data_IF_269871173474
#
_entry.id   IF_269871173474
#
_cell.length_a   1.000
_cell.length_b   1.000
_cell.length_c   1.000
_cell.angle_alpha   90.00
_cell.angle_beta   90.00
_cell.angle_gamma   90.00
#
_symmetry.space_group_name_H-M   'P 1'
#
loop_
_entity.id
_entity.type
_entity.pdbx_description
1 polymer ?
#
# COMPACT_ATOMS: atom_id res chain seq x y z
N UNK A 1 4.82 44.67 -9.53
CA UNK A 1 3.06 43.62 -10.27
C UNK A 1 3.54 42.97 -8.93
N UNK A 2 1.74 42.72 -8.84
CA UNK A 2 1.30 42.04 -7.93
C UNK A 2 1.56 41.18 -7.78
N UNK A 3 1.49 39.48 -7.00
CA UNK A 3 1.41 37.84 -7.20
C UNK A 3 0.16 38.01 -7.50
N UNK A 4 -0.60 37.08 -8.50
CA UNK A 4 -1.88 36.26 -8.80
C UNK A 4 -2.32 35.55 -7.51
N UNK A 5 -1.50 35.11 -6.91
CA UNK A 5 -2.21 34.69 -5.64
C UNK A 5 -0.73 34.86 -4.67
N UNK A 6 -1.26 34.73 -3.57
CA UNK A 6 -0.59 35.50 -2.53
C UNK A 6 -0.56 34.62 -1.68
N UNK A 7 -0.30 33.25 -1.36
CA UNK A 7 -0.76 32.08 -0.37
C UNK A 7 -0.60 32.76 1.20
N UNK A 8 0.59 33.82 1.75
CA UNK A 8 0.84 33.88 2.72
C UNK A 8 -0.23 35.40 3.59
N UNK A 9 -0.47 35.82 2.63
CA UNK A 9 -1.97 36.68 3.57
C UNK A 9 -3.25 36.60 2.75
N UNK A 10 -3.87 35.76 1.67
CA UNK A 10 -4.97 35.82 1.55
C UNK A 10 -6.03 34.83 2.56
N UNK A 11 -7.12 35.20 2.24
CA UNK A 11 -8.35 34.82 3.25
C UNK A 11 -8.99 33.53 3.03
N UNK A 12 -8.73 33.47 1.58
CA UNK A 12 -8.86 32.28 0.52
C UNK A 12 -8.14 31.40 0.80
N UNK A 13 -6.57 31.37 1.02
CA UNK A 13 -5.54 30.60 1.27
C UNK A 13 -5.53 29.91 2.63
N UNK A 14 -5.80 30.88 3.90
CA UNK A 14 -6.10 30.83 5.27
C UNK A 14 -7.23 29.23 5.49
N UNK A 15 -8.45 29.55 4.70
CA UNK A 15 -9.44 28.73 4.79
C UNK A 15 -9.22 27.67 4.46
N UNK A 16 -8.55 27.79 2.53
CA UNK A 16 -8.34 25.65 2.36
C UNK A 16 -7.34 25.32 3.26
N UNK A 17 -6.33 26.07 3.44
CA UNK A 17 -5.43 25.33 4.56
C UNK A 17 -6.38 25.34 6.10
N UNK A 18 -7.05 25.60 6.45
CA UNK A 18 -7.90 25.05 7.76
C UNK A 18 -8.73 24.07 7.01
N UNK A 19 -8.92 23.86 5.53
CA UNK A 19 -9.93 22.64 5.65
C UNK A 19 -8.61 21.22 5.30
N UNK A 20 -7.92 21.37 4.78
CA UNK A 20 -6.86 20.67 4.95
C UNK A 20 -6.36 19.85 6.28
N UNK A 21 -5.94 20.68 6.71
CA UNK A 21 -5.46 20.30 8.04
C UNK A 21 -6.73 19.93 8.94
N UNK A 22 -8.09 19.78 8.76
CA UNK A 22 -9.71 19.57 9.33
C UNK A 22 -9.48 18.07 8.55
N UNK A 23 -9.28 17.57 7.03
CA UNK A 23 -9.36 16.43 6.62
C UNK A 23 -7.91 15.74 6.95
N UNK A 24 -6.85 16.12 7.31
CA UNK A 24 -5.53 15.25 7.32
C UNK A 24 -5.71 14.59 8.97
N UNK A 25 -6.47 15.55 10.13
CA UNK A 25 -6.70 14.85 11.25
C UNK A 25 -7.86 13.80 11.44
N UNK A 26 -8.72 13.38 10.39
CA UNK A 26 -9.47 12.56 10.39
C UNK A 26 -8.43 11.00 10.01
N UNK A 27 -7.38 11.38 9.39
CA UNK A 27 -6.30 10.07 9.10
C UNK A 27 -5.37 10.22 10.41
N UNK A 28 -4.87 11.53 10.53
CA UNK A 28 -4.19 11.34 12.02
C UNK A 28 -4.82 10.75 13.49
N UNK A 29 -6.06 11.04 13.33
CA UNK A 29 -6.95 9.96 14.52
C UNK A 29 -7.25 8.66 14.41
N UNK A 30 -6.68 8.38 12.99
CA UNK A 30 -7.07 6.97 12.90
C UNK A 30 -6.56 5.74 13.47
N UNK A 31 -7.65 4.52 14.02
CA UNK A 31 -6.81 3.97 15.28
C UNK A 31 -5.90 2.82 14.18
N UNK A 32 -5.68 2.86 13.02
CA UNK A 32 -4.91 2.19 12.00
C UNK A 32 -3.45 2.65 12.50
N UNK A 33 -2.52 1.31 12.43
CA UNK A 33 -0.85 1.90 12.53
C UNK A 33 -1.19 3.18 10.97
N UNK A 34 0.14 3.55 11.44
CA UNK A 34 0.94 4.29 10.32
C UNK A 34 1.50 3.52 9.21
N UNK A 35 2.02 2.66 9.24
CA UNK A 35 2.42 1.54 8.23
C UNK A 35 1.50 1.88 6.91
N UNK A 36 -0.01 0.68 7.93
CA UNK A 36 -0.90 0.66 7.18
C UNK A 36 -1.59 2.09 6.59
N UNK A 37 -1.61 3.19 6.92
CA UNK A 37 -2.14 4.81 6.32
C UNK A 37 -1.31 4.72 4.90
N UNK A 38 0.12 4.61 5.31
CA UNK A 38 1.15 4.80 4.04
C UNK A 38 0.96 3.86 2.96
N UNK A 39 0.77 2.65 3.23
CA UNK A 39 1.01 1.56 2.51
C UNK A 39 1.26 1.62 0.81
N UNK A 40 -0.32 2.59 0.47
CA UNK A 40 -0.40 2.41 -0.82
C UNK A 40 0.48 3.76 -1.13
N UNK A 41 1.39 4.61 -0.87
CA UNK A 41 2.61 5.70 -1.12
C UNK A 41 3.76 4.52 -0.36
N UNK A 42 4.10 3.40 -0.66
CA UNK A 42 5.33 2.79 0.46
C UNK A 42 6.60 3.28 -0.68
N UNK A 43 6.61 3.90 -1.38
CA UNK A 43 7.98 4.18 -2.20
C UNK A 43 8.40 5.10 -1.90
N UNK A 44 7.30 6.27 -1.72
CA UNK A 44 7.83 7.68 -1.08
C UNK A 44 7.77 7.66 0.46
N UNK A 45 7.33 6.40 1.20
CA UNK A 45 7.18 6.45 2.79
C UNK A 45 8.64 5.85 2.86
N UNK A 46 9.17 6.97 4.45
CA UNK A 46 10.45 6.47 4.88
C UNK A 46 10.01 5.46 6.26
N UNK A 47 8.99 4.78 6.45
CA UNK A 47 9.01 4.13 7.54
C UNK A 47 8.85 2.40 7.35
N UNK A 48 9.21 2.67 6.23
CA UNK A 48 9.09 0.47 5.68
C UNK A 48 10.79 0.62 5.66
N UNK A 49 11.24 -0.69 6.00
CA UNK A 49 12.99 -1.36 5.99
C UNK A 49 12.86 -1.74 4.59
N UNK A 50 13.90 -1.76 3.82
CA UNK A 50 14.33 -2.28 2.44
C UNK A 50 14.14 -3.46 2.29
N UNK A 51 14.00 -4.53 3.38
CA UNK A 51 12.94 -6.04 3.45
C UNK A 51 11.75 -5.51 3.41
N UNK A 52 11.36 -5.09 3.80
CA UNK A 52 9.57 -4.75 3.63
C UNK A 52 9.32 -4.34 2.44
N UNK A 53 9.95 -3.41 1.86
CA UNK A 53 9.91 -2.39 0.66
C UNK A 53 9.97 -3.68 -0.57
N UNK A 54 11.09 -4.78 -0.52
CA UNK A 54 11.49 -5.76 -1.52
C UNK A 54 10.06 -6.28 -1.67
N UNK A 55 9.56 -6.75 -0.01
CA UNK A 55 7.89 -7.44 -0.10
C UNK A 55 7.11 -6.87 -0.79
N UNK A 56 6.93 -5.31 -0.68
CA UNK A 56 5.49 -4.57 -1.11
C UNK A 56 5.84 -4.31 -2.96
N UNK A 57 6.90 -4.92 -3.69
CA UNK A 57 7.31 -4.70 -4.92
C UNK A 57 6.92 -5.50 -5.34
N UNK A 58 7.44 -6.94 -4.94
CA UNK A 58 6.88 -8.53 -5.23
C UNK A 58 5.66 -8.36 -4.88
N UNK A 59 5.31 -8.29 -4.34
CA UNK A 59 3.19 -8.56 -3.63
C UNK A 59 2.73 -7.43 -5.10
N UNK A 60 3.29 -6.50 -5.49
CA UNK A 60 2.71 -4.94 -6.17
C UNK A 60 2.67 -6.04 -7.64
N UNK A 61 3.53 -6.19 -8.13
CA UNK A 61 4.03 -6.91 -9.45
C UNK A 61 3.87 -8.08 -9.64
N UNK A 62 3.41 -8.93 -8.47
CA UNK A 62 2.82 -10.04 -8.26
C UNK A 62 1.41 -10.08 -8.66
N UNK A 63 0.57 -9.29 -7.90
CA UNK A 63 -0.85 -8.67 -8.16
C UNK A 63 -1.07 -8.08 -9.48
N UNK A 64 -0.13 -7.35 -10.04
CA UNK A 64 -0.50 -7.00 -11.49
C UNK A 64 -0.44 -7.62 -12.33
N UNK A 65 -0.09 -9.30 -12.54
CA UNK A 65 0.33 -9.86 -13.91
C UNK A 65 -0.23 -9.60 -14.90
N UNK A 66 -1.84 -9.03 -14.50
CA UNK A 66 -2.35 -9.02 -15.90
C UNK A 66 -2.00 -8.05 -16.34
N UNK A 67 -1.85 -7.20 -15.95
CA UNK A 67 -1.27 -5.82 -16.57
C UNK A 67 -0.04 -5.61 -16.97
N UNK A 68 1.02 -6.20 -16.32
CA UNK A 68 2.24 -6.62 -16.60
C UNK A 68 2.90 -7.45 -17.70
N UNK A 69 3.34 -7.01 -18.88
CA UNK A 69 3.35 -7.94 -20.49
C UNK A 69 4.88 -8.71 -20.26
N UNK A 70 4.79 -9.09 -18.99
CA UNK A 70 6.16 -9.80 -18.87
C UNK A 70 6.16 -10.79 -17.18
N UNK A 71 5.09 -10.51 -16.46
CA UNK A 71 4.66 -10.57 -14.91
C UNK A 71 6.04 -10.19 -14.35
N UNK A 72 6.25 -10.64 -13.13
CA UNK A 72 7.66 -10.58 -12.36
C UNK A 72 9.06 -10.18 -12.86
N UNK A 73 9.45 -8.67 -12.90
CA UNK A 73 10.76 -8.79 -13.58
C UNK A 73 11.71 -9.55 -12.79
N UNK A 74 12.55 -9.56 -13.19
CA UNK A 74 14.20 -10.62 -12.49
C UNK A 74 14.93 -9.56 -11.04
N UNK A 75 14.65 -8.46 -11.34
CA UNK A 75 15.17 -7.41 -10.55
C UNK A 75 14.38 -7.44 -9.81
N UNK A 76 13.56 -7.62 -9.75
CA UNK A 76 12.40 -7.69 -8.59
C UNK A 76 12.63 -9.01 -7.41
N UNK A 77 12.96 -10.11 -8.17
CA UNK A 77 13.18 -11.02 -7.64
C UNK A 77 14.54 -10.86 -6.94
N UNK A 78 14.94 -10.87 -7.66
CA UNK A 78 16.78 -10.11 -7.44
C UNK A 78 16.91 -9.93 -5.87
N UNK A 79 15.99 -8.31 -5.99
CA UNK A 79 15.70 -7.89 -4.69
C UNK A 79 15.31 -8.07 -3.52
N UNK A 80 13.70 -8.96 -4.11
CA UNK A 80 13.40 -9.96 -2.67
C UNK A 80 14.45 -11.08 -2.34
N UNK A 81 15.28 -11.72 -3.03
CA UNK A 81 16.46 -12.44 -2.76
C UNK A 81 17.16 -12.09 -1.88
N UNK A 82 17.94 -10.84 -1.78
CA UNK A 82 18.47 -10.23 -0.76
C UNK A 82 18.13 -10.49 0.75
N UNK A 83 16.77 -10.18 0.78
CA UNK A 83 16.44 -9.96 2.08
C UNK A 83 15.41 -11.60 2.95
N UNK A 84 15.02 -12.48 1.71
CA UNK A 84 14.17 -13.72 2.19
C UNK A 84 14.90 -15.31 1.63
N UNK A 85 15.04 -15.81 2.65
CA UNK A 85 15.48 -17.14 2.03
C UNK A 85 14.54 -17.67 1.52
N UNK A 86 14.70 -19.01 0.65
CA UNK A 86 13.77 -19.75 -0.46
C UNK A 86 12.93 -20.50 0.26
N UNK A 87 12.45 -20.46 1.95
CA UNK A 87 11.44 -20.85 2.33
C UNK A 87 10.47 -19.61 2.35
N UNK A 88 11.25 -18.34 3.10
CA UNK A 88 10.36 -17.02 2.76
C UNK A 88 9.72 -16.73 1.55
N UNK A 89 10.63 -16.70 0.71
CA UNK A 89 10.35 -16.09 -0.80
C UNK A 89 8.75 -17.26 -1.37
N UNK A 90 8.89 -18.54 -0.94
CA UNK A 90 8.08 -19.07 -1.31
C UNK A 90 6.83 -19.42 -0.39
N UNK A 91 6.96 -18.98 0.71
CA UNK A 91 5.69 -18.50 1.76
C UNK A 91 5.24 -16.83 1.22
N UNK A 92 6.22 -16.13 0.48
CA UNK A 92 5.91 -14.65 0.39
C UNK A 92 4.93 -14.86 -1.07
N UNK A 93 5.57 -15.19 -2.23
CA UNK A 93 5.15 -15.85 -3.52
C UNK A 93 3.56 -16.24 -3.30
N UNK A 94 3.28 -17.45 -2.24
CA UNK A 94 2.40 -18.12 -1.85
C UNK A 94 1.16 -17.46 -1.27
N UNK A 95 2.14 -15.97 -0.69
CA UNK A 95 0.38 -15.89 0.35
C UNK A 95 0.31 -14.22 -0.91
N UNK A 96 0.98 -14.09 -1.61
CA UNK A 96 0.28 -13.67 -2.90
C UNK A 96 -0.22 -13.81 -3.47
N UNK A 97 0.00 -15.00 -4.04
CA UNK A 97 -1.23 -16.05 -5.10
C UNK A 97 -2.63 -15.84 -4.10
N UNK A 98 -2.35 -16.64 -2.96
CA UNK A 98 -4.05 -17.14 -2.25
C UNK A 98 -4.30 -16.09 -2.04
N UNK A 99 -3.74 -14.51 -1.32
CA UNK A 99 -4.56 -13.49 -1.44
C UNK A 99 -5.40 -12.99 -2.45
N UNK A 100 -4.65 -12.93 -3.93
CA UNK A 100 -5.06 -12.53 -5.16
C UNK A 100 -6.49 -13.85 -5.29
N UNK A 101 -6.52 -14.71 -4.91
CA UNK A 101 -7.49 -15.70 -5.26
C UNK A 101 -8.44 -15.24 -4.37
N UNK A 102 -8.39 -15.17 -3.12
CA UNK A 102 -9.58 -14.98 -2.37
C UNK A 102 -10.31 -13.90 -2.10
N UNK A 103 -9.91 -12.58 -2.63
CA UNK A 103 -9.73 -11.16 -2.81
C UNK A 103 -10.78 -11.10 -4.11
N UNK A 104 -10.44 -12.36 -5.40
CA UNK A 104 -11.94 -12.40 -6.90
C UNK A 104 -12.79 -13.08 -6.02
N UNK A 105 -12.49 -13.81 -5.39
CA UNK A 105 -13.90 -14.98 -4.89
C UNK A 105 -14.67 -13.73 -4.19
N UNK A 106 -14.22 -13.44 -3.42
CA UNK A 106 -14.79 -12.60 -2.33
C UNK A 106 -15.68 -11.22 -2.93
N UNK A 107 -15.11 -10.49 -4.22
CA UNK A 107 -15.62 -9.62 -4.95
C UNK A 107 -16.81 -10.04 -5.43
N UNK A 108 -16.67 -11.75 -6.20
CA UNK A 108 -17.40 -11.72 -7.26
C UNK A 108 -19.06 -12.19 -6.46
N UNK A 109 -18.64 -12.70 -5.44
CA UNK A 109 -19.48 -13.26 -4.32
C UNK A 109 -20.53 -12.17 -3.55
N UNK A 110 -19.65 -11.08 -3.62
CA UNK A 110 -20.08 -9.81 -3.19
C UNK A 110 -19.95 -9.70 -1.59
N UNK A 111 -19.29 -11.02 -1.04
CA UNK A 111 -18.85 -10.64 0.30
C UNK A 111 -18.35 -9.41 0.96
N UNK A 112 -18.72 -9.32 2.31
CA UNK A 112 -17.99 -8.15 2.60
C UNK A 112 -16.08 -8.34 3.22
N UNK A 113 -15.48 -7.44 3.24
CA UNK A 113 -14.46 -7.73 3.87
C UNK A 113 -14.31 -7.29 5.29
N UNK A 114 -13.76 -7.46 6.07
CA UNK A 114 -13.71 -7.69 7.50
C UNK A 114 -13.66 -8.75 8.59
N UNK A 115 -14.63 -9.70 8.17
CA UNK A 115 -14.79 -10.67 9.51
C UNK A 115 -13.56 -11.78 9.65
N UNK A 116 -12.51 -11.90 8.80
CA UNK A 116 -11.68 -13.03 8.79
C UNK A 116 -11.25 -12.73 9.80
N UNK A 117 -10.46 -13.90 10.58
CA UNK A 117 -9.72 -14.53 11.68
C UNK A 117 -8.67 -14.85 11.51
N UNK A 118 -7.16 -14.73 11.41
CA UNK A 118 -6.23 -15.76 11.40
C UNK A 118 -6.62 -17.01 12.35
N UNK A 119 -6.15 -17.80 11.74
CA UNK A 119 -6.32 -19.30 12.18
C UNK A 119 -7.77 -19.77 12.22
N UNK A 120 -8.82 -19.10 11.78
CA UNK A 120 -10.10 -19.37 11.42
C UNK A 120 -10.74 -20.78 10.62
N UNK A 121 -9.76 -21.53 9.70
CA UNK A 121 -9.49 -22.84 8.95
C UNK A 121 -8.73 -23.05 9.46
N UNK A 122 -7.54 -23.42 10.47
CA UNK A 122 -7.13 -24.20 10.76
C UNK A 122 -5.58 -23.94 10.52
#
# INVERSE_FOLDING_TARGET
>A
MEPRLNLSGSPVAVKVMKHLISASRVIADSTVPLTTRVVTAWREATVFTEAERAALELAEQGTRIADAAGGVPDEVWANAAKHYDEDQLAALVSLVAVINAFNRVNVVVQQPAGDYQPGQFG
#
